data_IF_444817685165
#
_entry.id   IF_444817685165
#
_cell.length_a   1.000
_cell.length_b   1.000
_cell.length_c   1.000
_cell.angle_alpha   90.00
_cell.angle_beta   90.00
_cell.angle_gamma   90.00
#
_symmetry.space_group_name_H-M   'P 1'
#
loop_
_entity.id
_entity.type
_entity.pdbx_description
1 polymer ?
#
# COMPACT_ATOMS: atom_id res chain seq x y z
N UNK A 1 58.87 1.44 -27.39
CA UNK A 1 58.30 1.34 -25.98
C UNK A 1 56.75 1.44 -26.00
N UNK A 2 56.09 0.61 -25.60
CA UNK A 2 54.77 0.17 -25.71
C UNK A 2 53.77 1.25 -24.85
N UNK A 3 53.19 2.19 -24.67
CA UNK A 3 52.00 2.51 -23.91
C UNK A 3 50.63 2.15 -24.03
N UNK A 4 50.02 1.41 -23.02
CA UNK A 4 48.98 0.85 -23.54
C UNK A 4 47.61 1.51 -23.30
N UNK A 5 46.76 1.79 -23.88
CA UNK A 5 45.34 2.15 -23.60
C UNK A 5 44.54 1.25 -22.38
N UNK A 6 44.22 1.33 -20.93
CA UNK A 6 43.56 1.24 -20.11
C UNK A 6 41.77 1.95 -20.25
N UNK A 7 41.06 1.61 -20.50
CA UNK A 7 39.78 1.77 -20.92
C UNK A 7 38.86 1.68 -19.58
N UNK A 8 38.76 2.29 -18.42
CA UNK A 8 37.88 1.92 -16.82
C UNK A 8 36.20 2.16 -17.64
N UNK A 9 35.54 1.29 -18.02
CA UNK A 9 34.13 1.16 -18.01
C UNK A 9 34.15 1.91 -16.12
N UNK A 10 33.31 2.91 -16.10
CA UNK A 10 32.92 3.54 -15.18
C UNK A 10 31.34 3.06 -14.84
N UNK A 11 31.37 1.92 -14.45
CA UNK A 11 29.86 1.35 -14.16
C UNK A 11 29.28 2.47 -13.51
N UNK A 12 28.24 2.95 -14.11
CA UNK A 12 27.17 4.28 -13.51
C UNK A 12 25.89 3.29 -12.99
N UNK A 13 26.02 2.89 -11.38
CA UNK A 13 25.28 2.18 -10.57
C UNK A 13 23.90 3.54 -10.44
N UNK A 14 23.04 3.35 -11.47
CA UNK A 14 21.67 3.77 -11.13
C UNK A 14 20.89 3.49 -9.95
N UNK A 15 21.44 3.82 -8.74
CA UNK A 15 20.55 3.47 -7.73
C UNK A 15 19.38 4.47 -7.96
N UNK A 16 18.12 3.58 -8.21
CA UNK A 16 16.92 3.91 -8.49
C UNK A 16 16.78 4.58 -6.67
N UNK A 17 16.00 5.59 -6.53
CA UNK A 17 15.89 5.92 -5.20
C UNK A 17 14.71 4.46 -5.36
N UNK A 18 14.90 3.67 -4.17
CA UNK A 18 13.88 2.95 -3.94
C UNK A 18 12.70 3.88 -3.27
N UNK A 19 11.33 4.08 -3.55
CA UNK A 19 10.54 5.32 -2.89
C UNK A 19 10.35 4.58 -1.76
N UNK A 20 11.22 4.91 -0.46
CA UNK A 20 10.73 4.50 0.57
C UNK A 20 10.22 5.60 1.06
N UNK A 21 8.75 5.36 0.81
CA UNK A 21 7.59 6.37 1.74
C UNK A 21 7.34 5.32 2.62
N UNK A 22 7.58 5.59 3.57
CA UNK A 22 6.89 5.66 4.95
C UNK A 22 5.44 4.97 5.29
N UNK A 23 4.74 4.15 5.21
CA UNK A 23 3.90 3.57 5.16
C UNK A 23 2.80 4.93 5.63
N UNK A 24 1.54 5.22 5.30
CA UNK A 24 0.41 5.56 6.57
C UNK A 24 0.05 5.29 7.31
N UNK A 25 0.18 5.93 8.51
CA UNK A 25 -0.66 4.78 9.32
C UNK A 25 -1.99 5.12 9.74
N UNK A 26 -3.17 4.68 9.59
CA UNK A 26 -4.39 4.83 10.36
C UNK A 26 -4.36 3.93 11.78
N UNK A 27 -4.32 4.80 12.91
CA UNK A 27 -4.60 4.30 14.09
C UNK A 27 -5.93 3.85 14.30
N UNK A 28 -6.22 3.03 15.46
CA UNK A 28 -7.52 2.47 15.51
C UNK A 28 -8.53 3.41 16.01
N UNK A 29 -10.01 3.91 16.33
CA UNK A 29 -10.21 4.40 16.66
C UNK A 29 -11.95 4.99 16.19
N UNK A 30 -12.46 5.63 16.90
CA UNK A 30 -13.75 6.57 15.99
C UNK A 30 -13.50 7.74 15.97
N UNK A 31 -14.04 7.90 14.63
CA UNK A 31 -13.72 9.48 14.32
C UNK A 31 -15.27 9.56 13.97
N UNK A 32 -14.97 10.95 14.49
CA UNK A 32 -16.80 11.49 14.63
C UNK A 32 -17.32 12.38 13.12
N UNK A 33 -15.56 12.33 12.20
CA UNK A 33 -15.59 13.18 11.01
C UNK A 33 -13.92 13.15 10.58
N UNK A 34 -14.41 12.47 9.14
CA UNK A 34 -12.89 12.09 8.64
C UNK A 34 -12.94 12.52 6.90
N UNK A 35 -12.43 13.08 6.12
CA UNK A 35 -12.37 13.74 5.30
C UNK A 35 -10.30 13.10 4.85
N UNK A 36 -10.43 12.12 4.36
CA UNK A 36 -9.03 11.55 3.63
C UNK A 36 -9.17 11.70 2.04
N UNK A 37 -7.72 11.95 1.69
CA UNK A 37 -7.46 11.27 0.04
C UNK A 37 -6.78 10.14 0.33
N UNK A 38 -6.38 9.35 -0.07
CA UNK A 38 -5.35 8.33 -0.35
C UNK A 38 -5.23 7.76 -1.77
N UNK A 39 -3.88 8.11 -1.87
CA UNK A 39 -3.16 8.40 -3.23
C UNK A 39 -1.97 7.31 -3.28
N UNK A 40 -1.60 6.67 -4.45
CA UNK A 40 -0.45 6.26 -5.02
C UNK A 40 0.73 6.65 -4.23
N UNK A 41 1.17 7.74 -3.88
CA UNK A 41 2.26 8.57 -3.81
C UNK A 41 2.39 8.37 -2.16
N UNK A 42 1.40 8.43 -1.42
CA UNK A 42 1.49 8.27 0.36
C UNK A 42 1.31 6.99 0.57
N UNK A 43 1.08 5.82 -0.44
CA UNK A 43 1.28 4.34 -0.55
C UNK A 43 2.21 3.62 0.68
N UNK A 44 2.19 2.42 1.18
CA UNK A 44 0.66 1.67 1.73
C UNK A 44 -0.32 2.75 2.84
N UNK A 45 -1.21 2.56 2.85
CA UNK A 45 -1.87 3.07 3.90
C UNK A 45 -2.40 1.81 5.26
N UNK A 46 -2.32 1.68 6.13
CA UNK A 46 -1.83 0.80 6.83
C UNK A 46 -2.67 0.69 7.78
N UNK A 47 -3.86 0.19 8.20
CA UNK A 47 -5.14 0.43 8.96
C UNK A 47 -4.55 -0.77 10.19
N UNK A 48 -3.83 -0.22 11.35
CA UNK A 48 -3.65 -1.24 12.50
C UNK A 48 -4.47 -1.73 13.53
N UNK A 49 -5.53 -1.48 13.49
CA UNK A 49 -7.25 -1.58 14.05
C UNK A 49 -8.68 -1.42 13.84
N UNK A 50 -9.12 -1.54 14.79
CA UNK A 50 -10.54 -1.20 14.33
C UNK A 50 -10.74 0.39 14.13
N UNK A 51 -11.32 0.86 13.17
CA UNK A 51 -11.10 2.08 13.04
C UNK A 51 -12.94 2.54 12.04
N UNK A 52 -13.73 3.18 12.68
CA UNK A 52 -14.63 3.25 12.47
C UNK A 52 -14.78 4.82 12.29
N UNK A 53 -15.72 5.30 11.16
CA UNK A 53 -15.88 6.45 10.64
C UNK A 53 -17.29 7.26 10.83
N UNK A 54 -17.95 7.56 11.10
CA UNK A 54 -19.23 7.78 11.07
C UNK A 54 -19.67 9.49 10.33
N UNK A 55 -18.84 9.87 9.65
CA UNK A 55 -19.38 11.11 8.63
C UNK A 55 -18.11 11.46 8.16
N UNK A 56 -17.94 11.96 6.79
CA UNK A 56 -17.46 12.57 5.73
C UNK A 56 -16.83 11.70 4.95
N UNK A 57 -16.00 12.18 4.12
CA UNK A 57 -15.59 11.48 3.21
C UNK A 57 -14.21 10.86 2.71
N UNK A 58 -14.10 9.72 2.04
CA UNK A 58 -12.68 8.90 1.74
C UNK A 58 -12.80 8.73 -0.12
N UNK A 59 -12.11 8.95 -0.31
CA UNK A 59 -10.59 9.10 -1.86
C UNK A 59 -10.23 8.46 -1.69
N UNK A 60 -10.26 7.10 -2.83
CA UNK A 60 -8.76 6.38 -2.72
C UNK A 60 -8.07 6.14 -4.65
N UNK A 61 -7.21 6.96 -4.77
CA UNK A 61 -6.59 6.84 -6.05
C UNK A 61 -6.32 5.83 -6.59
N UNK A 62 -6.07 5.80 -7.88
CA UNK A 62 -6.02 4.60 -8.50
C UNK A 62 -3.98 4.18 -8.40
N UNK A 63 -3.93 3.05 -8.24
CA UNK A 63 -2.34 2.46 -8.01
C UNK A 63 -2.11 2.41 -6.39
N UNK A 64 -3.37 2.96 -5.33
CA UNK A 64 -3.00 3.26 -3.58
C UNK A 64 -3.71 1.28 -3.22
N UNK A 65 -2.45 1.33 -2.07
CA UNK A 65 -2.51 -0.17 -1.58
C UNK A 65 -2.89 -0.21 -0.56
N UNK A 66 -3.81 -0.38 0.24
CA UNK A 66 -4.42 -0.36 1.09
C UNK A 66 -4.08 -1.61 2.36
N UNK A 67 -3.11 -1.67 3.04
CA UNK A 67 -2.84 -3.03 4.39
C UNK A 67 -3.60 -2.58 5.64
N UNK A 68 -4.08 -4.19 5.71
CA UNK A 68 -4.48 -4.63 6.96
C UNK A 68 -3.84 -5.45 8.09
N UNK A 69 -3.60 -4.80 9.48
CA UNK A 69 -2.95 -5.46 10.45
C UNK A 69 -3.78 -6.57 10.81
N UNK A 70 -3.52 -7.29 11.40
CA UNK A 70 -4.30 -8.47 12.27
C UNK A 70 -5.00 -7.94 13.13
N UNK A 71 -6.14 -8.49 12.91
CA UNK A 71 -7.45 -7.84 14.03
C UNK A 71 -8.12 -6.44 13.74
N UNK A 72 -7.20 -6.15 12.23
CA UNK A 72 -7.64 -4.58 11.88
C UNK A 72 -9.75 -4.80 11.42
N UNK A 73 -10.01 -3.15 10.96
CA UNK A 73 -11.28 -3.74 9.83
C UNK A 73 -11.40 -1.66 10.01
N UNK A 74 -11.93 -1.51 8.92
CA UNK A 74 -12.40 -0.10 9.02
C UNK A 74 -13.80 -0.23 8.34
N UNK A 75 -14.44 0.44 9.16
CA UNK A 75 -16.05 0.55 8.94
C UNK A 75 -16.40 2.24 8.98
N UNK A 76 -17.19 1.72 7.97
CA UNK A 76 -17.96 3.31 7.52
C UNK A 76 -19.13 3.33 7.84
N UNK A 77 -20.16 4.28 8.34
CA UNK A 77 -21.71 4.20 8.54
C UNK A 77 -21.66 4.84 7.54
N UNK A 78 -23.28 5.20 7.70
CA UNK A 78 -24.18 5.39 6.41
C UNK A 78 -24.36 6.97 5.67
N UNK A 79 -22.90 7.77 6.58
CA UNK A 79 -22.83 9.04 6.22
C UNK A 79 -21.47 9.86 5.83
N UNK A 80 -20.83 8.39 5.42
CA UNK A 80 -19.46 8.67 4.47
C UNK A 80 -19.84 7.98 3.21
N UNK A 81 -18.89 8.98 2.24
CA UNK A 81 -19.03 9.02 0.56
C UNK A 81 -17.35 8.01 0.87
N UNK A 82 -17.60 7.04 -0.01
CA UNK A 82 -16.14 6.71 -0.57
C UNK A 82 -16.38 6.83 -2.22
N UNK A 83 -14.78 6.88 -2.57
CA UNK A 83 -14.59 6.97 -4.01
C UNK A 83 -13.62 5.59 -3.94
N UNK A 84 -13.51 5.34 -4.89
CA UNK A 84 -12.37 4.36 -5.47
C UNK A 84 -12.08 4.08 -6.65
N UNK A 85 -11.38 5.27 -6.92
CA UNK A 85 -10.70 5.20 -8.54
C UNK A 85 -9.15 4.41 -9.39
N UNK A 86 -9.33 3.03 -8.69
CA UNK A 86 -9.02 1.98 -9.16
C UNK A 86 -9.09 1.67 -10.51
N UNK A 87 -7.79 1.52 -11.72
CA UNK A 87 -8.19 1.33 -13.26
C UNK A 87 -8.17 -0.34 -13.48
N UNK A 88 -7.72 -0.79 -14.20
CA UNK A 88 -7.13 -2.09 -14.85
C UNK A 88 -6.02 -1.68 -14.87
N UNK A 89 -5.19 -0.78 -15.64
CA UNK A 89 -3.85 -0.74 -15.76
C UNK A 89 -3.22 -0.21 -13.97
N UNK A 90 -3.85 0.47 -13.41
CA UNK A 90 -3.57 0.89 -11.91
C UNK A 90 -4.33 0.84 -11.27
N UNK A 91 -4.75 -0.75 -10.02
CA UNK A 91 -5.89 -1.39 -9.45
C UNK A 91 -5.83 -0.80 -8.21
N UNK A 92 -6.59 -0.48 -7.64
CA UNK A 92 -6.68 -0.27 -5.73
C UNK A 92 -6.52 -1.61 -5.47
N UNK A 93 -5.32 -1.60 -4.28
CA UNK A 93 -5.39 -3.27 -3.82
C UNK A 93 -5.30 -2.67 -2.40
N UNK A 94 -6.39 -4.43 -2.09
CA UNK A 94 -6.97 -4.18 -0.12
C UNK A 94 -5.91 -5.42 -0.04
N UNK A 95 -5.28 -5.55 0.79
CA UNK A 95 -4.88 -6.93 1.32
C UNK A 95 -4.04 -6.85 3.11
N UNK A 96 -3.52 -7.83 3.31
CA UNK A 96 -2.93 -7.93 5.00
C UNK A 96 -1.72 -7.21 4.87
N UNK A 97 -0.69 -6.64 5.95
CA UNK A 97 0.56 -5.85 6.01
C UNK A 97 1.44 -6.95 5.67
N UNK A 98 1.01 -8.73 5.68
CA UNK A 98 1.76 -9.57 5.72
C UNK A 98 1.94 -9.88 3.91
N UNK A 99 1.19 -9.32 3.45
CA UNK A 99 1.09 -9.24 1.60
C UNK A 99 2.66 -9.04 1.13
N UNK A 100 3.70 -9.50 1.21
CA UNK A 100 4.94 -8.50 0.20
C UNK A 100 4.60 -8.41 -1.38
N UNK A 101 3.70 -9.33 -1.61
CA UNK A 101 3.83 -9.02 -3.57
C UNK A 101 2.84 -7.79 -3.44
N UNK A 102 2.47 -6.81 -2.92
CA UNK A 102 2.26 -5.68 -3.58
C UNK A 102 2.35 -4.69 -2.27
N UNK A 103 2.88 -3.92 -3.18
CA UNK A 103 3.74 -2.64 -1.74
C UNK A 103 4.70 -2.76 -0.82
N UNK A 104 5.21 -4.10 -1.00
CA UNK A 104 6.12 -4.40 -0.19
C UNK A 104 6.11 -4.97 0.89
N UNK A 105 7.10 -4.97 1.83
CA UNK A 105 7.42 -5.63 3.29
C UNK A 105 7.03 -4.62 3.83
N UNK A 106 5.67 -4.55 4.82
CA UNK A 106 5.36 -3.53 4.86
C UNK A 106 5.50 -3.49 7.14
N UNK A 107 5.49 -4.38 7.31
CA UNK A 107 5.92 -4.73 8.50
C UNK A 107 7.22 -5.32 8.96
N UNK A 108 8.20 -5.52 8.17
CA UNK A 108 9.37 -5.22 7.83
C UNK A 108 10.13 -6.44 8.92
N UNK A 109 9.08 -7.87 8.44
CA UNK A 109 9.51 -9.44 8.59
C UNK A 109 10.53 -9.78 7.28
N UNK A 110 10.94 -9.71 6.92
CA UNK A 110 12.04 -9.43 5.40
C UNK A 110 11.43 -10.63 4.53
N UNK A 111 11.51 -11.78 4.68
CA UNK A 111 11.06 -12.57 3.14
C UNK A 111 10.50 -13.64 4.15
N UNK A 112 9.93 -13.25 5.46
CA UNK A 112 9.30 -14.45 6.91
C UNK A 112 8.08 -14.69 5.93
N UNK A 113 7.43 -13.49 5.40
CA UNK A 113 6.34 -13.86 4.86
C UNK A 113 6.26 -14.53 3.52
N UNK A 114 6.14 -15.74 2.92
CA UNK A 114 5.40 -15.91 1.85
C UNK A 114 4.41 -15.59 1.85
N UNK A 115 4.22 -14.94 0.15
CA UNK A 115 2.71 -14.60 0.16
C UNK A 115 2.11 -15.62 -0.13
N UNK A 116 1.00 -15.57 0.95
CA UNK A 116 -0.36 -16.36 1.02
C UNK A 116 -1.37 -15.72 -0.13
N UNK A 117 -1.34 -17.10 -1.44
CA UNK A 117 -1.89 -16.62 -2.43
C UNK A 117 -3.86 -16.30 -1.61
N UNK A 118 -4.32 -14.84 -1.79
CA UNK A 118 -5.54 -14.50 -1.24
C UNK A 118 -6.71 -15.77 -1.81
N UNK A 119 -7.17 -16.49 -0.72
CA UNK A 119 -8.59 -17.33 -0.35
C UNK A 119 -9.64 -16.21 -1.64
N UNK A 120 -9.08 -15.99 -2.78
CA UNK A 120 -10.58 -15.37 -3.91
C UNK A 120 -11.77 -16.60 -3.48
N UNK A 121 -12.33 -16.02 -2.74
CA UNK A 121 -14.18 -16.87 -2.66
C UNK A 121 -14.69 -16.05 -3.86
N UNK A 122 -14.87 -17.12 -4.98
CA UNK A 122 -15.43 -16.90 -6.53
C UNK A 122 -16.78 -17.22 -6.22
N UNK A 123 -17.66 -16.42 -5.85
CA UNK A 123 -18.87 -16.47 -5.50
C UNK A 123 -19.74 -16.31 -6.94
N UNK A 124 -19.95 -17.63 -7.36
CA UNK A 124 -20.55 -17.93 -8.97
C UNK A 124 -21.25 -19.05 -8.50
N UNK A 125 -22.95 -18.81 -8.26
CA UNK A 125 -23.72 -19.25 -9.07
C UNK A 125 -24.99 -18.81 -8.30
#
# INVERSE_FOLDING_TARGET
MKLSAAFALATLAFSLPSAIHAATVISPGVNLSWNEVWTKENSPHVIEGPTQVRFGSLSIGSGTVVKFAADSSLRLHGNVVVTIEGTAPDPVYFTSIHDDSVGGDTNGDGSATAPAPGVMAKLGS
#
